data_IF_677816109747
#
_entry.id   IF_677816109747
#
_cell.length_a   1.000
_cell.length_b   1.000
_cell.length_c   1.000
_cell.angle_alpha   90.00
_cell.angle_beta   90.00
_cell.angle_gamma   90.00
#
_symmetry.space_group_name_H-M   'P 1'
#
loop_
_entity.id
_entity.type
_entity.pdbx_description
1 polymer ?
#
# COMPACT_ATOMS: atom_id res chain seq x y z
N UNK A 1 19.81 -24.00 -5.46
CA UNK A 1 18.96 -23.44 -4.56
C UNK A 1 18.39 -22.61 -5.32
N UNK A 2 16.80 -23.03 -4.98
CA UNK A 2 15.42 -22.02 -5.62
C UNK A 2 15.96 -20.83 -5.16
N UNK A 3 15.99 -19.60 -5.10
CA UNK A 3 15.94 -18.10 -4.65
C UNK A 3 14.20 -18.17 -4.53
N UNK A 4 13.69 -17.58 -3.63
CA UNK A 4 12.56 -17.00 -3.69
C UNK A 4 12.57 -15.89 -4.36
N UNK A 5 11.98 -15.59 -5.29
CA UNK A 5 11.75 -14.19 -6.11
C UNK A 5 11.11 -13.50 -5.08
N UNK A 6 12.01 -12.66 -4.79
CA UNK A 6 11.20 -11.66 -3.76
C UNK A 6 10.56 -10.21 -4.63
N UNK A 7 9.51 -9.73 -4.48
CA UNK A 7 8.51 -8.78 -5.30
C UNK A 7 9.00 -7.33 -4.60
N UNK A 8 9.45 -7.09 -5.74
CA UNK A 8 9.41 -5.45 -5.19
C UNK A 8 8.19 -4.35 -5.21
N UNK A 9 7.65 -4.17 -4.13
CA UNK A 9 6.67 -3.18 -4.16
C UNK A 9 6.97 -2.24 -3.80
N UNK A 10 6.85 -0.76 -4.41
CA UNK A 10 7.30 0.56 -4.09
C UNK A 10 5.58 1.09 -4.11
N UNK A 11 5.14 1.90 -3.19
CA UNK A 11 4.19 2.80 -2.94
C UNK A 11 4.59 4.59 -2.56
N UNK A 12 3.77 5.15 -3.69
CA UNK A 12 4.24 6.54 -3.31
C UNK A 12 2.68 7.24 -3.06
N UNK A 13 2.33 8.13 -2.49
CA UNK A 13 1.68 8.99 -1.83
C UNK A 13 1.61 10.47 -2.55
N UNK A 14 0.78 10.95 -3.23
CA UNK A 14 0.57 11.89 -3.33
C UNK A 14 -0.56 12.81 -3.11
N UNK A 15 -0.31 14.17 -3.03
CA UNK A 15 -1.26 14.79 -2.22
C UNK A 15 -2.39 15.27 -4.09
N UNK A 16 -3.37 16.37 -3.48
CA UNK A 16 -4.61 16.84 -4.28
C UNK A 16 -3.92 17.37 -5.76
N UNK A 17 -2.97 17.62 -5.48
CA UNK A 17 -1.71 18.85 -6.78
C UNK A 17 -1.10 17.79 -7.22
N UNK A 18 -0.91 16.87 -6.88
CA UNK A 18 -0.05 15.35 -7.42
C UNK A 18 1.64 16.08 -6.87
N UNK A 19 1.64 16.42 -5.81
CA UNK A 19 2.79 16.42 -5.09
C UNK A 19 3.12 14.78 -4.19
N UNK A 20 4.26 14.71 -4.39
CA UNK A 20 4.76 13.11 -3.66
C UNK A 20 5.17 13.81 -2.59
N UNK A 21 4.23 13.32 -1.16
CA UNK A 21 4.09 13.14 -0.02
C UNK A 21 5.43 12.26 0.66
N UNK A 22 5.03 10.95 -0.16
CA UNK A 22 5.94 9.74 0.55
C UNK A 22 6.23 8.45 -0.29
N UNK A 23 7.86 7.78 -0.49
CA UNK A 23 7.76 6.79 -0.81
C UNK A 23 7.64 5.99 -0.18
N UNK A 24 7.71 4.64 -0.03
CA UNK A 24 8.28 3.33 0.70
C UNK A 24 8.43 2.02 0.01
N UNK A 25 9.00 1.45 0.37
CA UNK A 25 8.82 -0.48 -0.60
C UNK A 25 8.42 -1.15 0.69
N UNK A 26 8.25 -2.27 0.71
CA UNK A 26 7.97 -3.06 1.49
C UNK A 26 9.30 -4.33 1.81
N UNK A 27 9.08 -4.35 3.05
CA UNK A 27 10.04 -5.10 3.94
C UNK A 27 9.74 -6.45 4.88
N UNK A 28 10.37 -7.47 3.96
CA UNK A 28 9.63 -8.66 4.59
C UNK A 28 10.56 -9.12 5.59
N UNK A 29 11.56 -7.95 6.27
CA UNK A 29 12.16 -8.71 7.41
C UNK A 29 11.79 -7.87 8.68
N UNK A 30 10.82 -6.67 8.76
CA UNK A 30 10.65 -5.93 9.42
C UNK A 30 8.98 -5.89 10.16
N UNK A 31 9.03 -5.82 11.00
CA UNK A 31 7.36 -6.39 11.50
C UNK A 31 7.36 -4.68 12.16
N UNK A 32 5.57 -4.39 12.57
CA UNK A 32 5.24 -3.54 12.66
C UNK A 32 3.90 -3.22 13.71
N UNK A 33 3.77 -2.65 14.68
CA UNK A 33 2.58 -3.04 15.73
C UNK A 33 1.02 -2.48 15.14
N UNK A 34 1.33 -1.33 14.10
CA UNK A 34 0.35 -0.58 13.73
C UNK A 34 0.02 -2.02 12.27
N UNK A 35 0.88 -2.58 11.41
CA UNK A 35 0.48 -3.69 10.44
C UNK A 35 -0.17 -4.74 11.29
N UNK A 36 0.36 -5.21 12.21
CA UNK A 36 -0.02 -6.60 13.20
C UNK A 36 -1.47 -6.41 13.71
N UNK A 37 -1.95 -4.56 13.87
CA UNK A 37 -3.06 -4.22 14.46
C UNK A 37 -4.30 -4.60 13.03
N UNK A 38 -3.56 -4.37 11.93
CA UNK A 38 -4.44 -3.93 10.59
C UNK A 38 -4.94 -4.94 10.57
N UNK A 39 -4.20 -6.17 10.34
CA UNK A 39 -3.73 -7.24 10.04
C UNK A 39 -5.22 -8.53 11.07
N UNK A 40 -5.33 -8.40 12.01
CA UNK A 40 -6.13 -8.77 13.17
C UNK A 40 -7.33 -7.84 13.08
N UNK A 41 -8.04 -6.24 12.84
CA UNK A 41 -8.76 -6.18 12.24
C UNK A 41 -9.61 -6.56 11.07
N UNK A 42 -8.39 -7.14 10.17
CA UNK A 42 -8.98 -7.68 8.96
C UNK A 42 -9.55 -8.80 9.21
N UNK A 43 -9.45 -9.71 9.83
CA UNK A 43 -9.54 -10.85 10.23
C UNK A 43 -8.21 -11.90 9.74
N UNK A 44 -7.19 -11.29 9.58
CA UNK A 44 -5.79 -12.12 9.24
C UNK A 44 -5.10 -13.08 10.28
N UNK A 45 -4.19 -13.74 9.72
CA UNK A 45 -3.36 -14.18 11.42
C UNK A 45 -2.44 -13.07 11.32
N UNK A 46 -1.36 -13.20 12.57
CA UNK A 46 -0.65 -12.15 13.23
C UNK A 46 0.50 -12.91 12.76
N UNK A 47 0.77 -13.83 11.83
CA UNK A 47 1.54 -14.04 11.03
C UNK A 47 1.97 -12.65 10.31
N UNK A 48 1.02 -12.38 9.68
CA UNK A 48 0.99 -11.23 8.94
C UNK A 48 1.40 -10.21 9.16
N UNK A 49 2.72 -10.12 9.55
CA UNK A 49 3.32 -8.53 10.62
C UNK A 49 4.33 -7.83 9.50
N UNK A 50 4.42 -8.85 8.64
CA UNK A 50 5.65 -7.84 7.99
C UNK A 50 5.35 -6.22 7.54
N UNK A 51 6.36 -5.52 7.27
CA UNK A 51 5.93 -4.13 6.52
C UNK A 51 5.39 -4.05 5.11
N UNK A 52 4.27 -3.17 4.88
CA UNK A 52 3.55 -3.89 3.32
C UNK A 52 3.65 -1.94 3.51
N UNK A 53 4.52 -2.06 2.24
CA UNK A 53 4.60 -0.59 1.10
C UNK A 53 3.77 0.23 1.52
N UNK A 54 2.17 0.00 1.54
CA UNK A 54 1.21 0.35 1.47
C UNK A 54 0.59 1.45 2.67
N UNK A 55 1.21 0.35 3.70
CA UNK A 55 1.25 1.27 5.30
C UNK A 55 2.35 1.38 5.47
N UNK A 56 3.57 1.48 5.35
CA UNK A 56 4.47 2.10 5.37
C UNK A 56 4.62 3.88 4.87
N UNK A 57 3.87 3.71 3.60
CA UNK A 57 3.60 4.83 3.31
C UNK A 57 2.82 5.93 3.61
N UNK A 58 1.83 5.35 3.79
CA UNK A 58 0.94 6.18 4.86
C UNK A 58 1.08 6.83 5.75
N UNK A 59 2.08 6.11 6.68
CA UNK A 59 2.30 6.27 7.79
C UNK A 59 3.81 7.39 7.62
N UNK A 60 4.53 6.80 6.80
CA UNK A 60 5.84 8.30 6.36
C UNK A 60 5.17 9.48 6.04
N UNK A 61 4.28 9.86 5.27
CA UNK A 61 3.33 10.88 4.44
C UNK A 61 2.49 11.36 5.88
N UNK A 62 2.11 10.99 6.53
CA UNK A 62 1.81 11.49 7.87
C UNK A 62 2.42 12.10 8.88
N UNK A 63 4.19 11.37 9.04
CA UNK A 63 4.68 11.77 10.11
C UNK A 63 5.96 13.17 9.57
N UNK A 64 5.95 12.96 8.21
CA UNK A 64 6.97 13.76 7.07
C UNK A 64 5.84 15.25 6.87
N UNK A 65 4.64 15.41 6.60
CA UNK A 65 3.86 16.15 6.31
C UNK A 65 2.36 15.97 6.88
N UNK A 66 2.52 16.20 8.18
CA UNK A 66 1.53 16.33 9.13
C UNK A 66 -0.08 16.99 8.78
N UNK A 67 0.39 18.37 8.20
CA UNK A 67 -0.91 18.94 7.64
C UNK A 67 -1.24 18.70 6.51
N UNK A 68 -0.87 17.45 5.83
CA UNK A 68 -1.50 17.72 4.29
C UNK A 68 -1.84 16.32 4.25
N UNK A 69 -3.04 16.20 3.37
CA UNK A 69 -3.13 14.63 3.23
C UNK A 69 -2.92 13.65 1.95
N UNK A 70 -2.96 12.66 1.66
CA UNK A 70 -2.60 11.32 0.63
C UNK A 70 -4.37 11.60 0.00
N UNK A 71 -3.72 12.41 -1.18
CA UNK A 71 -5.08 11.94 -1.89
C UNK A 71 -4.98 10.80 -2.86
N UNK A 72 -3.54 10.41 -3.36
CA UNK A 72 -3.53 9.26 -4.29
C UNK A 72 -2.85 8.79 -3.49
N UNK A 73 -2.59 7.34 -3.55
CA UNK A 73 -1.67 6.22 -3.48
C UNK A 73 -1.85 5.20 -4.63
N UNK A 74 -0.36 4.95 -4.89
CA UNK A 74 -0.08 4.76 -6.49
C UNK A 74 1.14 2.93 -5.98
N UNK A 75 0.07 2.19 -5.92
CA UNK A 75 1.21 1.07 -5.77
C UNK A 75 1.86 0.27 -6.82
N UNK A 76 2.56 0.02 -6.97
CA UNK A 76 3.66 -0.61 -8.06
C UNK A 76 4.07 -2.02 -7.83
N UNK A 77 3.94 -3.17 -8.13
CA UNK A 77 4.61 -4.12 -8.13
C UNK A 77 5.58 -4.70 -9.39
N UNK A 78 7.02 -5.08 -9.64
CA UNK A 78 7.42 -5.28 -10.43
C UNK A 78 7.41 -6.53 -10.45
N UNK A 79 7.82 -7.61 -11.35
CA UNK A 79 8.47 -9.08 -11.03
C UNK A 79 10.26 -8.72 -11.20
N UNK A 80 11.54 -9.79 -11.53
CA UNK A 80 12.69 -9.71 -11.42
C UNK A 80 12.89 -9.42 -12.88
N UNK A 81 11.88 -9.30 -14.33
CA UNK A 81 12.43 -8.98 -15.63
C UNK A 81 11.74 -7.52 -15.53
N UNK A 82 10.90 -6.96 -14.58
CA UNK A 82 10.81 -5.64 -14.35
C UNK A 82 9.31 -5.56 -15.75
N UNK A 83 8.55 -6.88 -15.49
CA UNK A 83 7.18 -6.37 -15.94
C UNK A 83 6.05 -6.22 -14.79
N UNK A 84 4.96 -5.48 -15.06
CA UNK A 84 4.22 -5.15 -14.00
C UNK A 84 3.15 -6.55 -13.22
N UNK A 85 2.71 -6.59 -12.25
CA UNK A 85 1.80 -7.63 -11.54
C UNK A 85 1.14 -6.85 -10.66
N UNK A 86 0.14 -7.52 -10.39
CA UNK A 86 -1.23 -7.03 -9.58
C UNK A 86 -0.51 -6.76 -8.36
N UNK A 87 -0.33 -5.62 -8.03
CA UNK A 87 -0.76 -4.38 -6.99
C UNK A 87 -1.75 -4.31 -5.82
N UNK A 88 -3.05 -5.03 -6.35
CA UNK A 88 -4.24 -4.34 -5.89
C UNK A 88 -3.79 -4.35 -3.93
N UNK A 89 -4.00 -3.67 -2.95
CA UNK A 89 -4.20 -3.57 -1.62
C UNK A 89 -4.82 -4.64 -0.77
N UNK A 90 -4.21 -5.91 -0.43
CA UNK A 90 -4.76 -6.69 0.69
C UNK A 90 -5.59 -5.98 1.56
N UNK A 91 -6.60 -6.91 2.74
CA UNK A 91 -7.21 -6.48 3.23
C UNK A 91 -6.69 -6.03 4.39
N UNK A 92 -5.69 -5.84 4.94
CA UNK A 92 -5.33 -5.34 6.04
C UNK A 92 -4.57 -3.57 5.64
N UNK A 93 -3.95 -3.90 4.05
CA UNK A 93 -4.11 -2.39 3.42
C UNK A 93 -4.84 -1.46 2.80
N UNK A 94 -6.21 -2.37 3.14
CA UNK A 94 -7.46 -1.55 2.19
C UNK A 94 -7.70 -0.87 3.75
N UNK A 95 -7.91 -1.52 5.02
CA UNK A 95 -8.48 -0.47 6.01
C UNK A 95 -7.45 0.42 6.59
N UNK A 96 -6.13 0.88 6.42
CA UNK A 96 -5.12 1.75 6.64
C UNK A 96 -5.81 2.93 5.58
N UNK A 97 -5.94 2.26 3.82
CA UNK A 97 -6.20 3.25 3.41
C UNK A 97 -7.16 4.05 3.68
N UNK A 98 -8.72 3.15 3.75
CA UNK A 98 -9.69 3.88 4.50
C UNK A 98 -9.49 5.11 5.17
N UNK A 99 -8.56 4.39 6.59
CA UNK A 99 -8.51 5.26 8.05
C UNK A 99 -7.96 6.56 7.70
N UNK A 100 -6.97 6.57 6.68
CA UNK A 100 -6.06 7.68 6.21
C UNK A 100 -6.90 8.32 5.00
N UNK A 101 -8.02 8.08 4.52
CA UNK A 101 -9.02 8.64 3.62
C UNK A 101 -8.50 9.01 2.19
N UNK A 102 -8.05 7.92 1.66
CA UNK A 102 -7.20 8.17 0.06
C UNK A 102 -8.58 8.35 -0.70
N UNK A 103 -8.51 8.77 -1.49
CA UNK A 103 -9.76 9.26 -2.45
C UNK A 103 -9.37 8.07 -3.54
N UNK A 104 -8.14 7.91 -3.74
CA UNK A 104 -7.89 7.38 -5.10
C UNK A 104 -6.69 6.59 -5.15
N UNK A 105 -6.97 4.86 -5.75
CA UNK A 105 -5.99 3.97 -5.70
C UNK A 105 -5.25 4.01 -6.71
N UNK A 106 -4.47 4.03 -7.29
CA UNK A 106 -4.07 3.16 -8.60
C UNK A 106 -3.07 2.13 -8.05
N UNK A 107 -3.04 0.94 -8.95
CA UNK A 107 -2.43 -0.22 -8.88
C UNK A 107 -1.96 -1.22 -9.79
N UNK A 108 -0.80 -1.34 -10.16
CA UNK A 108 -0.30 -1.96 -11.26
C UNK A 108 -1.35 -3.40 -11.19
N UNK A 109 -1.56 -3.91 -12.77
CA UNK A 109 -1.70 -5.28 -12.92
C UNK A 109 -1.09 -5.72 -14.32
N UNK A 110 -1.31 -6.60 -14.61
CA UNK A 110 -0.38 -7.77 -15.90
C UNK A 110 -1.25 -6.78 -17.19
N UNK A 111 -2.10 -6.17 -17.20
CA UNK A 111 -2.70 -5.58 -18.64
C UNK A 111 -2.64 -3.36 -18.06
N UNK A 112 -1.81 -3.33 -16.97
CA UNK A 112 -1.21 -2.34 -16.49
C UNK A 112 -1.94 -1.37 -15.37
N UNK A 113 -2.42 -0.12 -15.46
CA UNK A 113 -2.90 0.46 -13.78
C UNK A 113 -4.36 -0.09 -14.36
N UNK A 114 -4.45 0.21 -12.60
CA UNK A 114 -5.85 -0.08 -12.42
C UNK A 114 -6.57 0.78 -11.24
N UNK A 115 -7.55 1.64 -11.29
CA UNK A 115 -8.28 2.70 -10.69
C UNK A 115 -8.73 2.02 -9.29
N UNK A 116 -8.82 2.40 -8.35
CA UNK A 116 -9.64 1.86 -6.96
C UNK A 116 -9.82 3.33 -6.49
N UNK A 117 -11.47 3.58 -6.54
CA UNK A 117 -11.80 4.79 -6.03
C UNK A 117 -12.30 4.79 -4.24
N UNK A 118 -12.19 5.60 -3.50
CA UNK A 118 -12.71 5.51 -2.08
C UNK A 118 -13.95 4.83 -2.01
N UNK A 119 -15.22 5.48 -2.21
CA UNK A 119 -16.12 5.35 -2.78
C UNK A 119 -16.42 3.42 -2.96
N UNK A 120 -15.72 3.20 -3.90
CA UNK A 120 -15.66 1.53 -3.81
C UNK A 120 -15.38 0.98 -3.02
N UNK A 121 -14.18 1.17 -2.14
CA UNK A 121 -13.71 0.58 -0.84
C UNK A 121 -14.54 0.69 -0.51
N UNK A 122 -15.22 1.47 0.32
CA UNK A 122 -16.45 1.50 1.47
C UNK A 122 -17.13 0.55 0.69
N UNK A 123 -17.85 0.35 -0.26
CA UNK A 123 -18.86 -0.31 -0.77
C UNK A 123 -18.09 -1.96 -0.38
N UNK A 124 -16.89 -2.17 -0.35
CA UNK A 124 -16.56 -3.83 -0.49
C UNK A 124 -16.02 -4.05 1.00
N UNK A 125 -16.20 -3.14 1.80
CA UNK A 125 -16.01 -2.74 3.29
C UNK A 125 -17.33 -3.22 3.88
#
# INVERSE_FOLDING_TARGET
>A
MSERKKFVIKSTAFDKKGVVLAIAFNDYFKSSPYQKSLSLRAGLSEMRTQVHAEVLCLVRAKRLHPNKRVHTLLIERYDSEGKPRLAKPCASCELAIRDSKVQIVLYTSESGIQTLKQTLIKELL
#
